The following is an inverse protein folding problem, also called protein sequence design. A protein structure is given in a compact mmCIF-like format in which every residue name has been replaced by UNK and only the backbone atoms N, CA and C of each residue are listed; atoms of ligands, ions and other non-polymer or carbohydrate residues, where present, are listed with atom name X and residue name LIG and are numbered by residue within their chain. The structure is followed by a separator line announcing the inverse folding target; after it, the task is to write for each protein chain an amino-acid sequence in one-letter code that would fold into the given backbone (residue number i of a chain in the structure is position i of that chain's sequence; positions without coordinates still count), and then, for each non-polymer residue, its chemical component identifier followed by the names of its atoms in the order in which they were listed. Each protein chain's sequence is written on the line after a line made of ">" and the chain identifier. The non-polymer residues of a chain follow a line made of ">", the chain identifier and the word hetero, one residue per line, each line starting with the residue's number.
data_IF_259026483531
#
_entry.id   IF_259026483531
#
_cell.length_a   1.000
_cell.length_b   1.000
_cell.length_c   1.000
_cell.angle_alpha   90.00
_cell.angle_beta   90.00
_cell.angle_gamma   90.00
#
_symmetry.space_group_name_H-M   'P 1'
#
loop_
_entity.id
_entity.type
_entity.pdbx_description
1 polymer ?
#
# COMPACT_ATOMS: atom_id res chain seq x y z
N UNK A 1 15.38 -6.98 -7.39
CA UNK A 1 15.84 -8.55 -7.14
C UNK A 1 16.11 -9.28 -5.73
N UNK A 2 17.10 -9.57 -5.36
CA UNK A 2 17.32 -9.94 -4.00
C UNK A 2 16.35 -10.05 -2.78
N UNK A 3 16.13 -8.96 -2.63
CA UNK A 3 15.35 -8.89 -1.25
C UNK A 3 13.74 -8.80 -1.29
N UNK A 4 13.54 -8.49 -2.60
CA UNK A 4 11.58 -9.40 -3.07
C UNK A 4 11.27 -10.31 -3.26
N UNK A 5 12.44 -11.05 -3.66
CA UNK A 5 11.93 -12.72 -4.34
C UNK A 5 12.79 -13.17 -2.95
N UNK A 6 12.99 -12.66 -1.89
CA UNK A 6 13.13 -14.01 -0.17
C UNK A 6 12.02 -13.99 0.27
N UNK A 7 10.94 -13.29 -0.48
CA UNK A 7 9.26 -14.06 0.04
C UNK A 7 8.83 -14.83 -0.77
N UNK A 8 9.39 -15.44 -1.90
CA UNK A 8 8.67 -15.87 -2.72
C UNK A 8 9.78 -17.17 -3.57
N UNK A 9 11.17 -17.07 -2.79
CA UNK A 9 12.11 -18.57 -3.19
C UNK A 9 12.66 -19.10 -2.20
N UNK A 10 12.30 -18.29 -1.28
CA UNK A 10 12.51 -19.28 -0.24
C UNK A 10 11.89 -21.19 0.25
N UNK A 11 12.66 -22.16 -0.03
CA UNK A 11 12.25 -23.44 -0.06
C UNK A 11 12.21 -23.30 1.36
N UNK A 12 11.03 -24.20 2.47
CA UNK A 12 11.32 -24.73 3.12
C UNK A 12 12.20 -25.63 3.84
N UNK A 13 13.47 -25.57 3.77
CA UNK A 13 14.09 -26.53 3.85
C UNK A 13 13.81 -27.40 5.26
N UNK A 14 13.63 -28.70 5.24
CA UNK A 14 13.58 -29.61 6.57
C UNK A 14 15.03 -29.33 7.21
N UNK A 15 15.07 -28.86 8.04
CA UNK A 15 16.32 -29.13 9.23
C UNK A 15 16.93 -30.09 9.22
N UNK A 16 18.19 -30.31 8.98
CA UNK A 16 19.22 -31.31 8.73
C UNK A 16 20.73 -30.50 8.67
N UNK A 17 21.48 -31.05 9.78
CA UNK A 17 22.64 -31.09 9.75
C UNK A 17 23.97 -30.05 9.25
N UNK A 18 24.92 -29.70 10.38
CA UNK A 18 26.09 -29.63 10.48
C UNK A 18 27.07 -28.80 8.94
N UNK A 19 27.64 -27.69 8.57
CA UNK A 19 29.13 -27.79 8.80
C UNK A 19 30.18 -27.88 7.70
N UNK A 20 30.28 -26.85 7.08
CA UNK A 20 31.50 -26.25 6.36
C UNK A 20 32.31 -24.90 6.22
N UNK A 21 33.07 -24.71 6.55
CA UNK A 21 33.49 -22.93 6.39
C UNK A 21 34.33 -23.61 5.50
N UNK A 22 34.58 -22.79 4.63
CA UNK A 22 35.48 -22.15 3.50
C UNK A 22 35.82 -20.62 3.12
N UNK A 23 36.98 -20.09 3.67
CA UNK A 23 37.42 -18.88 3.18
C UNK A 23 38.45 -19.01 2.11
N UNK A 24 37.80 -17.78 0.97
CA UNK A 24 38.99 -17.43 0.44
C UNK A 24 39.55 -15.70 0.00
N UNK A 25 40.46 -15.48 0.24
CA UNK A 25 40.35 -13.92 0.56
C UNK A 25 41.40 -13.42 -1.19
N UNK A 26 41.23 -12.35 -1.66
CA UNK A 26 41.42 -12.08 -3.32
C UNK A 26 40.94 -10.25 -3.04
N UNK A 27 41.72 -9.10 -2.85
CA UNK A 27 41.59 -7.94 -3.30
C UNK A 27 41.75 -7.84 -4.71
N UNK A 28 41.22 -7.71 -5.51
CA UNK A 28 41.30 -6.75 -6.70
C UNK A 28 40.32 -5.44 -7.48
N UNK A 29 40.74 -4.30 -7.23
CA UNK A 29 40.23 -2.97 -7.73
C UNK A 29 39.92 -3.19 -9.38
N UNK A 30 39.31 -3.03 -10.24
CA UNK A 30 38.98 -2.71 -11.50
C UNK A 30 37.50 -1.22 -11.33
N UNK A 31 37.79 -0.12 -11.89
CA UNK A 31 37.08 0.75 -12.79
C UNK A 31 36.38 0.76 -14.12
N UNK A 32 35.28 0.76 -14.54
CA UNK A 32 34.84 0.99 -16.13
C UNK A 32 33.69 1.32 -16.16
N UNK A 33 32.58 2.14 -16.64
CA UNK A 33 31.48 2.30 -16.69
C UNK A 33 31.12 1.99 -18.59
N UNK A 34 30.08 2.38 -18.34
CA UNK A 34 29.22 2.20 -20.01
C UNK A 34 27.29 2.47 -19.75
N UNK A 35 27.32 2.95 -21.08
CA UNK A 35 25.59 3.44 -20.90
C UNK A 35 25.86 3.58 -22.69
N UNK A 36 24.11 3.14 -22.94
CA UNK A 36 24.37 3.09 -24.58
C UNK A 36 22.68 4.51 -24.76
N UNK A 37 22.59 4.35 -26.13
CA UNK A 37 22.24 5.23 -27.18
C UNK A 37 21.20 5.14 -27.70
N UNK A 38 20.14 7.00 -28.17
CA UNK A 38 19.08 6.49 -28.94
C UNK A 38 19.17 8.18 -29.68
N UNK A 39 18.20 7.95 -31.18
CA UNK A 39 18.75 9.26 -32.32
C UNK A 39 17.44 9.73 -32.31
N UNK A 40 17.42 11.17 -32.54
CA UNK A 40 17.51 12.18 -33.75
C UNK A 40 15.81 12.92 -34.55
N UNK A 41 15.87 13.93 -34.28
CA UNK A 41 15.39 15.06 -35.06
C UNK A 41 15.21 16.38 -34.74
N UNK A 42 14.46 17.41 -35.14
CA UNK A 42 15.35 17.98 -36.49
C UNK A 42 15.22 19.82 -36.84
N UNK A 43 16.56 20.40 -36.76
CA UNK A 43 16.87 21.25 -37.97
C UNK A 43 16.21 22.82 -37.59
N UNK A 44 17.25 23.67 -37.37
CA UNK A 44 17.47 25.14 -37.31
C UNK A 44 18.31 25.97 -36.67
N UNK A 45 19.81 26.13 -37.00
CA UNK A 45 20.66 27.18 -38.09
C UNK A 45 20.39 28.37 -37.95
N UNK A 46 21.16 29.43 -37.49
CA UNK A 46 22.75 29.68 -37.85
C UNK A 46 23.61 30.38 -36.88
N UNK A 47 24.72 30.05 -36.06
CA UNK A 47 26.06 30.63 -36.36
C UNK A 47 27.22 30.31 -35.61
N UNK A 48 28.23 30.04 -36.07
CA UNK A 48 29.79 29.12 -36.02
C UNK A 48 30.58 30.04 -35.12
N UNK A 49 30.79 28.92 -33.95
CA UNK A 49 32.01 28.92 -33.40
C UNK A 49 32.25 27.44 -33.35
N UNK A 50 33.71 26.70 -33.40
CA UNK A 50 33.96 25.66 -33.23
C UNK A 50 33.49 24.75 -32.65
N UNK A 51 32.75 23.74 -33.08
CA UNK A 51 33.03 22.44 -32.49
C UNK A 51 33.35 21.21 -33.13
N UNK A 52 34.56 20.20 -32.34
CA UNK A 52 35.35 19.36 -32.56
C UNK A 52 33.76 18.12 -32.27
N UNK A 53 33.74 17.26 -33.71
CA UNK A 53 32.49 16.29 -33.55
C UNK A 53 33.46 15.21 -33.72
N UNK A 54 33.47 13.96 -32.30
CA UNK A 54 33.77 12.96 -32.88
C UNK A 54 32.59 11.99 -31.91
N UNK A 55 32.80 11.02 -32.50
CA UNK A 55 31.44 9.74 -33.12
C UNK A 55 31.25 8.72 -31.62
N UNK A 56 30.81 9.51 -30.73
CA UNK A 56 30.46 8.23 -29.34
C UNK A 56 29.63 9.25 -28.82
N UNK A 57 28.70 8.93 -27.83
CA UNK A 57 27.90 9.34 -26.99
C UNK A 57 27.71 11.11 -26.90
N UNK A 58 26.43 10.85 -26.50
CA UNK A 58 25.30 12.71 -26.79
C UNK A 58 24.94 12.91 -25.21
N UNK A 59 25.73 13.80 -24.83
CA UNK A 59 25.54 14.74 -23.59
C UNK A 59 25.76 16.45 -23.91
N UNK A 60 24.73 17.02 -23.92
CA UNK A 60 25.12 18.64 -23.51
C UNK A 60 25.54 19.19 -22.11
N UNK A 61 26.36 19.44 -21.39
CA UNK A 61 26.72 20.41 -20.59
C UNK A 61 26.18 21.81 -20.67
N UNK A 62 25.19 22.50 -20.56
CA UNK A 62 25.15 23.35 -20.30
C UNK A 62 25.94 23.98 -18.81
N UNK A 63 27.38 24.86 -18.96
CA UNK A 63 27.75 25.21 -18.06
C UNK A 63 27.59 26.42 -17.85
N UNK A 64 26.41 26.67 -16.96
CA UNK A 64 26.10 28.13 -16.26
C UNK A 64 27.21 28.75 -15.17
N UNK A 65 28.27 28.89 -15.73
CA UNK A 65 29.18 30.25 -15.31
C UNK A 65 28.70 31.53 -14.59
N UNK A 66 28.71 31.37 -13.31
CA UNK A 66 28.94 32.65 -12.42
C UNK A 66 29.69 33.87 -13.35
N UNK A 67 28.93 34.51 -13.93
CA UNK A 67 29.90 35.81 -14.16
C UNK A 67 29.65 36.98 -13.07
N UNK A 68 30.89 37.96 -12.76
CA UNK A 68 31.03 38.46 -12.41
C UNK A 68 30.34 39.92 -11.91
N UNK A 69 29.60 40.41 -11.02
CA UNK A 69 28.89 41.80 -11.94
C UNK A 69 29.81 42.87 -12.38
N UNK A 70 29.02 43.34 -13.69
CA UNK A 70 29.76 44.30 -14.00
C UNK A 70 29.12 45.60 -13.45
N UNK A 71 30.55 46.36 -13.86
CA UNK A 71 30.44 47.81 -13.42
C UNK A 71 30.34 48.68 -14.53
N UNK A 72 28.74 49.39 -14.74
CA UNK A 72 29.17 50.41 -15.44
C UNK A 72 27.33 50.96 -15.18
N UNK A 73 27.29 51.98 -14.91
CA UNK A 73 26.13 52.49 -13.95
C UNK A 73 24.85 53.20 -15.54
N UNK A 74 24.45 52.45 -16.55
CA UNK A 74 23.31 52.96 -17.71
C UNK A 74 22.70 51.44 -17.76
N UNK A 75 21.65 51.20 -16.93
CA UNK A 75 20.42 50.71 -17.43
C UNK A 75 19.46 50.21 -16.31
N UNK A 76 19.20 51.12 -15.34
CA UNK A 76 17.94 51.14 -14.74
C UNK A 76 17.07 51.21 -14.94
N UNK A 77 15.44 50.83 -15.54
CA UNK A 77 14.12 51.36 -15.23
C UNK A 77 13.85 49.75 -15.35
N UNK A 78 12.21 49.72 -14.38
CA UNK A 78 11.46 48.61 -14.87
C UNK A 78 11.96 47.61 -13.69
N UNK A 79 11.38 47.58 -12.72
CA UNK A 79 11.27 46.26 -11.91
C UNK A 79 10.52 47.53 -9.73
N UNK A 80 10.02 47.96 -10.06
CA UNK A 80 9.12 49.05 -9.03
C UNK A 80 7.99 48.01 -8.94
N UNK A 81 8.12 47.04 -7.56
CA UNK A 81 6.58 46.91 -6.48
C UNK A 81 7.08 46.42 -5.03
N UNK A 82 7.53 47.10 -3.93
CA UNK A 82 7.06 46.01 -2.86
C UNK A 82 7.72 44.84 -2.30
N UNK A 83 8.31 44.79 -1.77
CA UNK A 83 9.28 45.34 -0.49
C UNK A 83 8.13 45.72 0.74
N UNK A 84 8.48 44.47 1.68
CA UNK A 84 8.74 44.98 3.52
C UNK A 84 9.02 43.33 3.78
N UNK A 85 9.35 43.79 5.17
CA UNK A 85 10.20 44.45 5.99
C UNK A 85 11.03 43.74 6.86
N UNK A 86 12.46 43.95 6.72
CA UNK A 86 13.49 43.40 8.10
C UNK A 86 14.32 44.50 8.28
N UNK A 87 14.15 45.10 9.68
CA UNK A 87 14.99 46.19 10.03
C UNK A 87 16.57 45.46 10.60
N UNK A 88 16.90 46.26 10.11
CA UNK A 88 18.65 46.26 10.88
C UNK A 88 19.05 47.19 11.96
N UNK A 89 19.53 46.09 13.44
CA UNK A 89 20.38 46.97 14.42
C UNK A 89 21.36 46.08 14.44
N UNK A 90 22.71 46.67 15.06
CA UNK A 90 23.80 46.79 14.94
C UNK A 90 24.23 45.30 15.98
N UNK A 91 25.54 44.88 15.52
CA UNK A 91 25.94 43.66 16.59
C UNK A 91 27.18 44.66 18.16
N UNK A 92 27.21 43.93 18.38
CA UNK A 92 27.78 44.09 19.68
C UNK A 92 28.03 42.93 19.99
N UNK A 93 29.56 42.65 20.38
CA UNK A 93 30.21 41.66 21.09
C UNK A 93 30.46 40.79 21.78
N UNK A 94 30.21 39.35 21.88
CA UNK A 94 30.13 38.44 23.06
C UNK A 94 30.82 37.31 22.65
N UNK A 95 32.29 36.87 22.69
CA UNK A 95 32.98 35.96 22.03
C UNK A 95 32.64 34.47 22.88
N UNK A 96 32.02 33.66 23.08
CA UNK A 96 32.01 32.33 23.50
C UNK A 96 30.87 31.28 23.15
N UNK A 97 30.79 30.68 21.65
CA UNK A 97 30.43 29.31 21.58
C UNK A 97 31.83 29.11 20.54
N UNK A 98 32.59 28.56 20.49
CA UNK A 98 33.80 28.33 19.08
C UNK A 98 33.98 26.58 19.51
N UNK A 99 32.62 25.93 19.76
CA UNK A 99 32.49 24.48 19.24
C UNK A 99 31.35 24.10 19.45
N UNK A 100 30.71 23.98 18.22
CA UNK A 100 29.68 22.78 17.53
C UNK A 100 29.33 23.06 16.65
N UNK A 101 29.17 23.90 15.54
CA UNK A 101 28.55 24.10 13.84
C UNK A 101 29.64 23.95 13.68
N UNK A 102 30.44 23.34 12.92
CA UNK A 102 31.28 22.51 11.71
C UNK A 102 31.46 21.13 11.07
N UNK A 103 30.09 20.85 11.01
CA UNK A 103 29.73 19.82 10.49
C UNK A 103 28.76 19.71 9.34
N UNK A 104 28.37 20.66 8.44
CA UNK A 104 27.11 20.50 7.36
C UNK A 104 27.08 21.08 6.51
N UNK A 105 27.48 20.03 5.18
CA UNK A 105 27.21 20.06 4.19
C UNK A 105 25.74 20.22 3.17
N UNK A 106 26.03 21.20 2.67
CA UNK A 106 24.55 21.44 2.03
C UNK A 106 23.72 20.49 0.90
N UNK A 107 24.88 19.67 0.19
CA UNK A 107 24.40 18.57 -0.87
C UNK A 107 23.88 17.34 -0.38
N UNK A 108 23.81 16.74 0.88
CA UNK A 108 23.48 15.70 1.47
C UNK A 108 22.13 15.10 1.52
N UNK A 109 20.60 15.80 0.92
CA UNK A 109 19.54 16.11 1.17
C UNK A 109 18.36 15.37 0.43
N UNK A 110 18.93 15.00 -1.03
CA UNK A 110 18.21 14.75 -1.94
C UNK A 110 18.52 13.20 -2.34
N UNK A 111 17.65 12.09 -2.21
CA UNK A 111 17.83 10.44 -2.54
C UNK A 111 17.79 10.81 -4.20
N UNK A 112 19.37 10.32 -4.49
CA UNK A 112 19.60 10.43 -6.21
C UNK A 112 18.96 9.08 -6.35
N UNK A 113 18.49 9.04 -7.30
CA UNK A 113 17.77 7.56 -8.06
C UNK A 113 19.03 7.00 -8.37
N UNK A 114 19.35 5.54 -8.10
CA UNK A 114 20.05 4.66 -9.08
C UNK A 114 19.94 4.60 -10.40
N UNK A 115 21.26 4.30 -10.82
CA UNK A 115 21.48 4.16 -12.33
C UNK A 115 21.31 3.01 -12.82
N UNK A 116 20.63 2.34 -14.12
CA UNK A 116 19.70 1.30 -14.64
C UNK A 116 20.53 -0.04 -14.36
N UNK A 117 19.69 -1.09 -13.63
CA UNK A 117 20.90 -2.45 -13.62
C UNK A 117 21.50 -2.01 -12.45
N UNK A 118 21.22 -1.63 -11.48
CA UNK A 118 22.03 -1.85 -10.04
C UNK A 118 20.84 -2.80 -8.99
N UNK A 119 21.60 -3.64 -8.70
CA UNK A 119 20.54 -4.32 -7.54
C UNK A 119 19.89 -3.92 -6.66
N UNK A 120 18.60 -3.00 -6.69
CA UNK A 120 18.17 -2.11 -5.81
C UNK A 120 18.26 -2.83 -4.37
N UNK A 121 18.38 -3.07 -3.38
CA UNK A 121 18.16 -3.07 -2.22
C UNK A 121 18.07 -2.11 -0.96
N UNK A 122 16.87 -1.79 -0.62
CA UNK A 122 16.24 -1.16 0.01
C UNK A 122 17.15 -1.26 1.35
N UNK A 123 17.32 -0.46 2.01
CA UNK A 123 17.99 -0.13 3.27
C UNK A 123 17.48 -0.87 4.16
N UNK A 124 18.11 -1.53 5.28
CA UNK A 124 17.57 -2.31 6.27
C UNK A 124 16.78 -3.79 6.56
N UNK A 125 16.59 -4.35 5.14
CA UNK A 125 15.97 -5.85 5.10
C UNK A 125 17.02 -6.89 5.16
N UNK A 126 17.94 -7.42 5.86
CA UNK A 126 17.97 -8.80 6.65
C UNK A 126 17.15 -9.25 7.09
N UNK A 127 16.02 -9.41 7.09
CA UNK A 127 15.07 -9.98 8.33
C UNK A 127 14.83 -11.55 8.40
N UNK A 128 14.76 -11.49 9.92
CA UNK A 128 14.11 -12.77 10.47
C UNK A 128 13.41 -13.42 9.71
N UNK A 129 13.18 -15.03 9.37
CA UNK A 129 12.22 -15.26 8.84
C UNK A 129 11.00 -15.14 9.37
N UNK A 130 9.99 -14.79 8.45
CA UNK A 130 8.57 -14.76 9.09
C UNK A 130 7.76 -15.66 9.34
N UNK A 131 7.50 -16.22 10.50
CA UNK A 131 7.05 -17.18 11.04
C UNK A 131 5.26 -17.19 10.92
N UNK A 132 5.20 -18.22 9.45
CA UNK A 132 3.45 -17.93 8.93
C UNK A 132 2.88 -18.56 10.32
N UNK A 133 1.89 -18.32 11.10
CA UNK A 133 1.43 -19.45 11.78
C UNK A 133 0.61 -20.46 11.24
N UNK A 134 0.73 -21.70 11.85
CA UNK A 134 0.25 -22.89 10.68
C UNK A 134 -1.40 -22.60 10.72
N UNK A 135 -1.74 -22.85 9.72
CA UNK A 135 -3.26 -22.79 9.32
C UNK A 135 -3.88 -23.91 9.62
N UNK A 136 -4.91 -23.93 10.93
CA UNK A 136 -5.32 -24.89 12.04
C UNK A 136 -6.36 -25.50 11.28
N UNK A 137 -7.22 -24.53 10.48
CA UNK A 137 -8.69 -24.67 10.14
C UNK A 137 -9.51 -25.24 11.16
N UNK A 138 -9.13 -24.68 12.64
CA UNK A 138 -9.80 -24.44 13.86
C UNK A 138 -10.37 -23.05 13.54
N UNK A 139 -12.12 -23.26 13.34
CA UNK A 139 -12.79 -22.51 13.36
C UNK A 139 -13.52 -23.08 15.00
N UNK A 140 -12.56 -22.68 16.22
CA UNK A 140 -12.75 -23.19 17.30
C UNK A 140 -13.47 -22.56 18.10
N UNK A 141 -14.71 -22.56 17.86
CA UNK A 141 -15.39 -22.17 18.97
C UNK A 141 -15.84 -21.15 20.11
N UNK A 142 -15.50 -19.99 19.06
CA UNK A 142 -15.77 -18.73 20.14
C UNK A 142 -17.57 -18.73 19.94
N UNK A 143 -17.63 -19.52 21.31
CA UNK A 143 -19.26 -18.94 21.15
C UNK A 143 -19.59 -17.68 21.88
N UNK A 144 -19.88 -17.06 21.10
CA UNK A 144 -20.07 -15.95 21.76
C UNK A 144 -21.42 -15.98 22.57
N UNK A 145 -21.03 -16.36 23.90
CA UNK A 145 -22.36 -16.98 24.72
C UNK A 145 -23.46 -15.48 24.50
N UNK A 146 -24.86 -16.20 25.17
CA UNK A 146 -25.95 -14.89 25.00
C UNK A 146 -26.04 -14.04 25.78
N UNK A 147 -25.36 -13.83 26.73
CA UNK A 147 -24.83 -13.01 27.87
C UNK A 147 -23.55 -12.06 27.50
N UNK A 148 -23.01 -12.33 26.80
CA UNK A 148 -21.37 -11.40 26.05
C UNK A 148 -21.75 -10.15 25.93
N UNK A 149 -20.99 -9.30 26.59
CA UNK A 149 -20.82 -7.89 26.65
C UNK A 149 -20.02 -7.02 25.88
N UNK A 150 -20.36 -7.15 24.53
CA UNK A 150 -19.40 -5.80 23.59
C UNK A 150 -19.17 -4.80 24.13
N UNK A 151 -18.25 -4.36 23.38
CA UNK A 151 -17.46 -3.29 23.99
C UNK A 151 -16.96 -2.80 23.04
N UNK A 152 -16.85 -1.13 22.99
CA UNK A 152 -16.40 -0.13 21.86
C UNK A 152 -15.41 -0.10 21.77
N UNK A 153 -14.35 -0.69 20.46
CA UNK A 153 -12.88 -0.99 20.44
C UNK A 153 -12.64 0.54 20.71
N UNK A 154 -11.07 0.25 21.20
CA UNK A 154 -9.92 0.92 21.45
C UNK A 154 -8.66 0.78 21.36
N UNK A 155 -7.93 1.91 20.99
CA UNK A 155 -6.72 1.61 20.19
C UNK A 155 -5.67 1.20 21.32
N UNK A 156 -5.19 0.48 21.17
CA UNK A 156 -3.99 -0.49 22.18
C UNK A 156 -2.54 -0.82 21.42
N UNK A 157 -2.39 -0.23 19.83
CA UNK A 157 -1.02 -0.42 19.83
C UNK A 157 -0.59 1.16 19.24
N UNK A 158 0.27 1.50 19.99
CA UNK A 158 1.31 2.74 20.11
C UNK A 158 2.66 2.65 19.94
N UNK A 159 3.46 1.46 20.28
CA UNK A 159 4.86 1.18 20.46
C UNK A 159 5.08 -0.05 20.12
N UNK A 160 6.12 -0.18 19.83
CA UNK A 160 7.25 -2.11 19.80
C UNK A 160 6.82 -2.83 20.59
N UNK A 161 6.99 -2.21 22.03
CA UNK A 161 5.94 -3.30 23.39
C UNK A 161 4.71 -4.15 22.75
N UNK A 162 3.75 -2.67 22.24
CA UNK A 162 2.32 -2.90 22.12
C UNK A 162 2.09 -3.81 20.62
N UNK A 163 2.90 -3.48 19.65
CA UNK A 163 3.29 -4.56 18.76
C UNK A 163 3.82 -5.82 18.77
N UNK A 164 4.32 -6.12 19.41
CA UNK A 164 4.68 -7.68 20.44
C UNK A 164 3.46 -8.35 20.97
N UNK A 165 2.90 -7.51 21.59
CA UNK A 165 1.79 -8.03 22.41
C UNK A 165 1.20 -8.32 20.96
N UNK A 166 0.35 -7.76 20.63
CA UNK A 166 -0.77 -7.23 19.36
C UNK A 166 -0.27 -8.85 18.34
N UNK A 167 0.75 -8.81 17.98
CA UNK A 167 1.40 -10.84 17.15
C UNK A 167 0.96 -11.67 17.85
N UNK A 168 0.82 -11.59 19.42
CA UNK A 168 0.75 -12.71 20.30
C UNK A 168 -1.17 -12.63 20.40
N UNK A 169 -1.69 -11.28 20.38
CA UNK A 169 -3.30 -11.62 20.60
C UNK A 169 -4.23 -12.26 19.99
N UNK A 170 -5.49 -12.73 20.56
CA UNK A 170 -6.34 -13.65 20.00
C UNK A 170 -6.75 -13.02 18.68
N UNK A 171 -7.07 -11.61 19.09
CA UNK A 171 -7.13 -10.65 17.70
C UNK A 171 -6.45 -10.96 16.47
N UNK A 172 -5.26 -10.38 16.31
CA UNK A 172 -4.07 -11.04 15.28
C UNK A 172 -4.34 -12.80 14.45
N UNK A 173 -4.58 -13.53 15.98
CA UNK A 173 -5.16 -15.08 15.12
C UNK A 173 -6.62 -15.38 14.40
N UNK A 174 -7.39 -14.73 15.14
CA UNK A 174 -8.91 -14.72 14.52
C UNK A 174 -8.79 -13.81 13.30
N UNK A 175 -8.17 -12.49 12.99
CA UNK A 175 -7.86 -11.95 11.66
C UNK A 175 -7.44 -12.70 10.73
N UNK A 176 -6.32 -13.10 11.05
CA UNK A 176 -5.12 -14.12 10.18
C UNK A 176 -5.58 -15.07 9.83
N UNK A 177 -6.23 -16.20 10.70
CA UNK A 177 -7.12 -17.03 10.21
C UNK A 177 -8.16 -16.72 9.17
N UNK A 178 -8.91 -15.58 9.75
CA UNK A 178 -10.21 -15.61 8.44
C UNK A 178 -9.69 -15.15 6.95
N UNK A 179 -7.92 -14.29 6.85
CA UNK A 179 -7.34 -14.36 5.59
C UNK A 179 -7.61 -15.50 4.98
N UNK A 180 -7.15 -16.31 6.10
CA UNK A 180 -6.17 -17.29 5.00
C UNK A 180 -7.73 -17.93 4.56
N UNK A 181 -8.72 -18.20 5.33
CA UNK A 181 -10.41 -19.08 5.12
C UNK A 181 -10.38 -18.47 3.63
N UNK A 182 -10.71 -17.28 3.53
CA UNK A 182 -11.08 -16.35 2.59
C UNK A 182 -10.07 -17.09 1.44
N UNK A 183 -8.53 -16.93 1.70
CA UNK A 183 -7.60 -17.61 0.43
C UNK A 183 -8.43 -18.72 0.08
N UNK A 184 -8.25 -19.57 0.51
CA UNK A 184 -8.99 -20.82 0.54
C UNK A 184 -10.17 -20.96 -0.20
N UNK A 185 -11.35 -20.25 0.03
CA UNK A 185 -12.65 -20.08 -0.69
C UNK A 185 -12.72 -19.61 -2.07
N UNK A 186 -11.66 -18.63 -2.41
CA UNK A 186 -11.66 -18.51 -3.66
C UNK A 186 -10.27 -19.13 -4.77
N UNK A 187 -9.40 -20.54 -4.41
CA UNK A 187 -8.63 -20.95 -4.68
C UNK A 187 -9.11 -21.77 -6.15
N UNK A 188 -8.62 -20.63 -7.54
CA UNK A 188 -9.08 -21.46 -8.53
C UNK A 188 -10.61 -20.68 -9.12
N UNK A 189 -11.03 -19.59 -8.66
CA UNK A 189 -12.48 -19.25 -9.07
C UNK A 189 -12.17 -18.02 -9.14
N UNK A 190 -12.98 -17.96 -10.60
CA UNK A 190 -13.24 -15.95 -11.01
C UNK A 190 -14.45 -15.49 -10.51
N UNK A 191 -14.02 -14.42 -10.07
CA UNK A 191 -15.25 -13.39 -9.69
C UNK A 191 -16.96 -13.67 -10.65
N UNK A 192 -16.88 -13.80 -11.44
CA UNK A 192 -18.05 -14.29 -12.55
C UNK A 192 -18.55 -16.14 -12.26
N UNK A 193 -17.74 -16.56 -11.13
CA UNK A 193 -18.34 -18.15 -10.76
C UNK A 193 -19.31 -17.88 -9.84
N UNK A 194 -20.15 -19.17 -9.99
CA UNK A 194 -21.37 -19.34 -9.18
C UNK A 194 -21.03 -19.20 -7.75
N UNK A 195 -21.42 -18.68 -6.85
CA UNK A 195 -21.35 -19.03 -4.94
C UNK A 195 -22.82 -18.45 -4.40
N UNK A 196 -23.33 -18.89 -3.26
CA UNK A 196 -23.78 -18.52 -2.74
C UNK A 196 -23.69 -17.60 -2.32
N UNK A 197 -25.11 -16.39 -2.41
CA UNK A 197 -25.35 -14.95 -1.72
C UNK A 197 -26.25 -15.47 -1.22
N UNK A 198 -25.86 -14.97 0.14
CA UNK A 198 -27.43 -15.28 1.09
C UNK A 198 -27.71 -13.87 1.22
N UNK A 199 -28.96 -13.88 2.04
CA UNK A 199 -29.58 -12.80 2.63
C UNK A 199 -29.26 -11.49 2.79
N UNK A 200 -27.65 -12.18 4.08
CA UNK A 200 -26.98 -11.17 4.49
C UNK A 200 -25.90 -10.39 3.65
N UNK A 201 -25.69 -11.38 2.57
CA UNK A 201 -24.49 -10.73 1.70
C UNK A 201 -24.51 -10.05 0.52
N UNK A 202 -26.23 -10.10 0.76
CA UNK A 202 -26.99 -9.40 -0.25
C UNK A 202 -27.28 -7.93 0.08
N UNK A 203 -27.86 -7.78 1.86
CA UNK A 203 -27.46 -6.77 2.19
C UNK A 203 -26.31 -5.80 2.55
N UNK A 204 -25.19 -6.29 2.96
CA UNK A 204 -23.96 -5.79 2.51
C UNK A 204 -23.47 -5.24 1.09
N UNK A 205 -24.28 -5.99 0.03
CA UNK A 205 -23.35 -5.28 -1.46
C UNK A 205 -24.72 -4.24 -1.40
N UNK A 206 -26.19 -4.02 -0.93
CA UNK A 206 -26.97 -3.41 -0.94
C UNK A 206 -26.40 -1.80 -0.29
N UNK A 207 -25.55 -2.10 0.81
CA UNK A 207 -24.81 -1.23 1.67
C UNK A 207 -23.70 -0.54 0.90
N UNK A 208 -22.90 -1.52 0.30
CA UNK A 208 -21.97 -1.02 -0.97
C UNK A 208 -22.41 0.57 -1.51
N UNK A 209 -23.77 -0.58 -2.15
CA UNK A 209 -24.08 0.27 -3.45
C UNK A 209 -24.75 1.57 -2.99
N UNK A 210 -25.27 1.86 -1.77
CA UNK A 210 -25.62 2.69 -1.15
C UNK A 210 -24.42 3.93 -0.77
N UNK A 211 -23.51 4.06 -0.09
CA UNK A 211 -22.08 3.68 0.12
C UNK A 211 -21.32 4.39 -1.38
N UNK A 212 -21.40 3.72 -2.42
CA UNK A 212 -20.71 4.51 -4.07
C UNK A 212 -21.87 5.45 -4.62
N UNK A 213 -23.17 5.78 -4.25
CA UNK A 213 -23.96 6.22 -4.95
C UNK A 213 -23.73 8.08 -3.44
N UNK A 214 -23.45 7.80 -2.85
CA UNK A 214 -22.73 9.21 -2.09
C UNK A 214 -21.77 9.73 -2.45
N UNK A 215 -21.10 8.96 -3.58
CA UNK A 215 -19.50 9.95 -4.18
C UNK A 215 -20.57 10.45 -4.86
N UNK A 216 -21.29 10.23 -5.79
CA UNK A 216 -22.44 11.19 -6.76
C UNK A 216 -23.39 12.42 -6.05
N UNK A 217 -23.91 11.85 -4.99
CA UNK A 217 -24.27 13.21 -4.23
C UNK A 217 -23.37 13.98 -3.10
N UNK A 218 -22.23 13.67 -3.49
CA UNK A 218 -21.35 14.90 -2.65
C UNK A 218 -19.59 15.06 -3.69
N UNK A 219 -20.24 15.81 -4.92
CA UNK A 219 -19.17 16.13 -5.95
C UNK A 219 -18.09 16.79 -4.96
N UNK A 220 -16.68 16.66 -6.20
CA UNK A 220 -15.43 17.59 -5.21
C UNK A 220 -15.80 18.96 -5.40
N UNK A 221 -15.14 19.40 -4.29
CA UNK A 221 -15.15 21.00 -3.99
C UNK A 221 -14.29 21.65 -5.19
N UNK A 222 -14.47 22.56 -5.54
CA UNK A 222 -13.78 23.46 -6.39
C UNK A 222 -12.26 23.76 -5.78
N UNK A 223 -11.48 23.62 -5.60
CA UNK A 223 -10.49 23.89 -4.74
C UNK A 223 -8.57 23.94 -6.04
N UNK A 224 -7.97 25.11 -5.65
CA UNK A 224 -6.52 25.16 -5.78
C UNK A 224 -5.45 24.13 -5.59
N UNK A 225 -6.14 23.14 -4.54
CA UNK A 225 -5.25 21.84 -3.83
C UNK A 225 -5.30 20.81 -4.74
N UNK A 226 -3.87 20.39 -5.00
CA UNK A 226 -3.68 19.32 -5.42
C UNK A 226 -3.89 17.95 -5.32
N UNK A 227 -3.70 17.61 -4.06
CA UNK A 227 -4.39 16.60 -3.32
C UNK A 227 -5.34 16.63 -2.39
N UNK A 228 -6.24 15.52 -2.06
CA UNK A 228 -7.24 15.43 -0.83
C UNK A 228 -7.82 16.56 -1.04
N UNK A 229 -8.95 16.16 -1.40
CA UNK A 229 -10.32 17.34 -1.83
C UNK A 229 -11.56 16.67 -0.64
N UNK A 230 -11.31 18.04 0.14
CA UNK A 230 -12.33 18.20 1.07
C UNK A 230 -13.55 18.14 1.26
N UNK A 231 -14.30 18.12 0.24
CA UNK A 231 -15.43 17.06 -0.08
C UNK A 231 -15.47 15.46 0.65
N UNK A 232 -14.82 14.59 0.52
CA UNK A 232 -14.11 13.62 1.36
C UNK A 232 -14.41 13.69 3.03
N UNK A 233 -14.41 14.42 3.31
CA UNK A 233 -14.37 14.41 4.79
C UNK A 233 -16.19 14.79 5.07
N UNK A 234 -16.65 15.40 4.04
CA UNK A 234 -18.64 15.61 4.01
C UNK A 234 -18.93 13.98 4.18
N UNK A 235 -18.16 13.11 3.04
CA UNK A 235 -18.39 11.69 2.37
C UNK A 235 -18.41 10.91 3.96
N UNK A 236 -16.63 11.06 4.32
CA UNK A 236 -16.77 10.28 5.90
C UNK A 236 -17.37 10.59 6.88
N UNK A 237 -17.96 11.71 7.32
CA UNK A 237 -19.19 12.49 8.14
C UNK A 237 -20.18 11.67 8.37
N UNK A 238 -21.27 11.68 6.58
CA UNK A 238 -22.03 10.58 6.49
C UNK A 238 -21.97 9.46 6.50
N UNK A 239 -21.09 8.65 6.37
CA UNK A 239 -21.05 7.39 6.80
C UNK A 239 -20.88 7.50 8.28
N UNK A 240 -20.01 7.94 9.05
CA UNK A 240 -20.12 8.22 10.33
C UNK A 240 -21.69 8.01 11.48
N UNK A 241 -21.62 9.33 10.53
CA UNK A 241 -23.93 9.71 11.13
C UNK A 241 -24.75 8.46 10.87
N UNK A 242 -24.42 7.42 9.48
CA UNK A 242 -25.35 6.59 9.88
C UNK A 242 -24.99 5.29 9.66
N UNK A 243 -23.76 5.07 10.24
CA UNK A 243 -22.80 3.80 10.53
C UNK A 243 -23.77 2.77 11.17
N UNK A 244 -24.33 3.17 12.01
CA UNK A 244 -25.50 2.81 13.05
C UNK A 244 -26.70 1.88 12.55
N UNK A 245 -27.12 2.93 11.26
CA UNK A 245 -28.36 2.76 10.58
C UNK A 245 -28.24 1.22 9.30
N UNK A 246 -27.05 1.91 8.90
CA UNK A 246 -26.76 0.47 7.86
C UNK A 246 -26.04 -0.73 8.53
N UNK A 247 -25.70 -0.69 9.60
CA UNK A 247 -25.36 -1.86 10.37
C UNK A 247 -26.64 -2.69 11.08
N UNK A 248 -27.35 -2.36 11.64
CA UNK A 248 -28.89 -2.63 12.05
C UNK A 248 -29.73 -3.26 10.77
N UNK A 249 -29.45 -2.81 9.20
CA UNK A 249 -29.88 -3.08 8.20
C UNK A 249 -29.25 -4.34 7.71
N UNK A 250 -28.18 -4.82 8.30
CA UNK A 250 -27.57 -6.19 7.67
C UNK A 250 -27.80 -7.11 9.10
N UNK A 251 -27.65 -6.45 10.01
CA UNK A 251 -27.54 -7.84 11.12
C UNK A 251 -29.32 -8.11 11.85
N UNK A 252 -29.55 -8.97 12.19
CA UNK A 252 -30.96 -9.72 12.71
C UNK A 252 -30.67 -8.83 14.50
N UNK A 253 -31.69 -9.30 14.60
CA UNK A 253 -32.36 -8.19 15.99
C UNK A 253 -31.54 -9.09 17.30
N UNK A 254 -31.12 -10.39 17.03
CA UNK A 254 -30.06 -10.99 17.96
C UNK A 254 -29.04 -10.79 17.98
N UNK A 255 -28.43 -9.78 16.94
CA UNK A 255 -26.78 -9.53 16.91
C UNK A 255 -26.64 -7.94 16.73
N UNK A 256 -27.39 -7.14 16.87
CA UNK A 256 -27.95 -5.79 17.16
C UNK A 256 -26.91 -4.72 18.33
N UNK A 257 -26.99 -5.69 19.48
CA UNK A 257 -26.05 -5.39 20.16
C UNK A 257 -24.64 -5.11 20.01
N UNK A 258 -24.31 -6.01 19.32
CA UNK A 258 -22.77 -5.70 18.51
C UNK A 258 -22.58 -4.90 18.02
N UNK A 259 -23.56 -3.94 17.39
CA UNK A 259 -23.28 -2.35 16.85
C UNK A 259 -22.24 -1.31 17.23
N UNK A 260 -22.76 -1.11 18.62
CA UNK A 260 -21.36 -0.62 19.03
C UNK A 260 -19.95 -0.59 18.82
N UNK A 261 -19.75 -1.78 18.36
CA UNK A 261 -18.97 -2.92 18.16
C UNK A 261 -17.93 -2.64 17.35
N UNK A 262 -19.11 -2.80 15.87
CA UNK A 262 -18.71 -2.90 14.63
C UNK A 262 -18.35 -1.59 13.80
N UNK A 263 -18.87 -0.70 14.57
CA UNK A 263 -18.96 0.58 13.81
C UNK A 263 -17.58 1.15 13.89
N UNK A 264 -16.66 1.32 14.71
CA UNK A 264 -15.06 1.96 14.16
C UNK A 264 -15.01 1.05 13.00
N UNK A 265 -14.72 -0.62 12.85
CA UNK A 265 -14.18 -1.24 11.74
C UNK A 265 -14.77 -0.26 10.77
N UNK A 266 -15.98 -0.36 9.94
CA UNK A 266 -16.73 -0.03 9.46
C UNK A 266 -16.41 1.69 8.97
N UNK A 267 -16.49 2.20 9.49
CA UNK A 267 -16.08 3.94 9.44
C UNK A 267 -14.55 3.74 8.94
N UNK A 268 -13.54 2.98 9.87
CA UNK A 268 -12.19 2.79 9.38
C UNK A 268 -11.93 2.20 7.77
N UNK A 269 -13.10 1.33 7.21
CA UNK A 269 -12.67 0.72 5.89
C UNK A 269 -11.98 1.95 5.11
N UNK A 270 -12.80 2.92 5.17
CA UNK A 270 -13.02 3.64 3.60
C UNK A 270 -11.57 5.14 3.73
N UNK A 271 -10.91 5.49 4.48
CA UNK A 271 -9.74 5.93 4.46
C UNK A 271 -10.21 7.03 5.54
N UNK A 272 -9.04 8.09 5.86
CA UNK A 272 -9.65 8.94 7.01
C UNK A 272 -9.76 10.42 6.73
N UNK A 273 -10.97 10.89 7.10
CA UNK A 273 -11.31 12.35 6.22
C UNK A 273 -10.53 13.51 6.92
N UNK A 274 -9.88 13.58 7.72
CA UNK A 274 -9.31 14.39 8.45
C UNK A 274 -7.48 14.91 6.97
N UNK A 275 -7.56 13.43 7.39
CA UNK A 275 -5.61 13.26 6.15
C UNK A 275 -6.02 13.20 5.02
N UNK A 276 -7.34 12.85 4.40
CA UNK A 276 -7.61 12.75 3.03
C UNK A 276 -6.72 11.17 2.66
N UNK A 277 -6.62 10.54 3.34
CA UNK A 277 -5.92 9.11 2.82
C UNK A 277 -6.28 7.93 2.89
N UNK A 278 -6.04 6.91 2.20
CA UNK A 278 -6.48 5.31 2.56
C UNK A 278 -5.00 4.61 1.94
N UNK A 279 -5.48 3.57 2.84
CA UNK A 279 -4.15 2.80 2.57
C UNK A 279 -4.37 1.05 3.16
N UNK A 280 -3.44 0.25 3.34
CA UNK A 280 -3.77 -1.15 3.88
C UNK A 280 -4.35 -1.70 5.29
N UNK A 281 -3.65 -0.42 6.13
CA UNK A 281 -4.78 -0.15 7.10
C UNK A 281 -5.96 -0.17 7.47
N UNK A 282 -6.64 1.10 6.39
CA UNK A 282 -8.20 0.64 5.87
C UNK A 282 -8.79 -0.36 5.47
N UNK A 283 -7.75 -0.97 4.53
CA UNK A 283 -8.33 -2.34 3.76
C UNK A 283 -8.60 -3.08 5.09
N UNK A 284 -7.25 -3.34 5.58
CA UNK A 284 -7.28 -4.31 7.24
C UNK A 284 -9.20 -4.07 7.89
N UNK A 285 -9.18 -2.86 8.20
CA UNK A 285 -10.34 -2.50 8.98
C UNK A 285 -11.71 -3.08 8.28
N UNK A 286 -11.53 -3.29 7.10
CA UNK A 286 -12.42 -3.58 6.22
C UNK A 286 -12.97 -5.06 6.25
N UNK A 287 -11.53 -5.78 6.87
CA UNK A 287 -11.82 -7.03 6.60
C UNK A 287 -11.94 -7.38 8.14
N UNK A 288 -11.12 -6.90 9.09
CA UNK A 288 -12.00 -6.94 10.26
C UNK A 288 -13.08 -7.13 10.91
N UNK A 289 -14.09 -5.91 10.19
CA UNK A 289 -15.27 -5.39 10.05
C UNK A 289 -16.18 -7.43 9.29
N UNK A 290 -15.73 -7.70 8.61
CA UNK A 290 -16.10 -8.79 8.14
C UNK A 290 -15.88 -10.16 8.38
N UNK A 291 -14.61 -10.12 9.80
CA UNK A 291 -14.18 -10.99 10.00
C UNK A 291 -15.05 -11.00 11.46
N UNK A 292 -15.49 -10.13 11.95
CA UNK A 292 -16.65 -9.60 12.94
C UNK A 292 -18.00 -10.38 12.67
N UNK A 293 -18.36 -10.31 11.45
CA UNK A 293 -19.58 -10.76 10.94
C UNK A 293 -19.63 -11.95 10.85
N UNK A 294 -18.21 -13.20 10.40
CA UNK A 294 -18.19 -13.96 10.77
C UNK A 294 -18.01 -15.08 12.23
N UNK A 295 -17.43 -14.42 13.00
CA UNK A 295 -17.66 -14.44 14.33
C UNK A 295 -18.76 -14.31 15.58
N UNK A 296 -19.47 -13.69 14.35
CA UNK A 296 -21.25 -13.23 15.01
C UNK A 296 -22.05 -14.38 14.48
N UNK A 297 -21.57 -15.28 13.51
CA UNK A 297 -21.99 -16.14 12.72
C UNK A 297 -23.17 -15.55 11.99
N UNK A 298 -23.28 -14.39 11.53
CA UNK A 298 -23.76 -13.42 10.54
C UNK A 298 -23.44 -13.78 9.08
N UNK A 299 -22.61 -14.13 8.66
CA UNK A 299 -22.02 -14.48 7.69
C UNK A 299 -21.35 -16.05 7.98
N UNK A 300 -21.56 -16.88 6.76
CA UNK A 300 -21.33 -18.48 7.37
C UNK A 300 -20.72 -19.30 6.15
N UNK A 301 -19.88 -20.23 6.49
CA UNK A 301 -18.71 -20.91 4.96
C UNK A 301 -18.80 -20.78 3.78
N UNK A 302 -20.67 -21.13 3.69
CA UNK A 302 -21.20 -20.84 2.30
C UNK A 302 -20.92 -19.39 1.48
N UNK A 303 -20.65 -18.67 2.42
CA UNK A 303 -20.53 -16.59 2.13
C UNK A 303 -19.44 -16.46 1.56
N UNK A 304 -17.96 -17.51 2.36
CA UNK A 304 -17.02 -17.30 2.36
C UNK A 304 -16.69 -16.33 0.44
N UNK A 305 -16.83 -17.64 -0.42
CA UNK A 305 -16.77 -16.79 -1.50
C UNK A 305 -17.24 -15.77 -2.09
N UNK A 306 -18.27 -16.00 -1.98
CA UNK A 306 -19.04 -13.91 -2.09
C UNK A 306 -18.60 -13.13 -1.14
N UNK A 307 -18.25 -13.19 0.18
CA UNK A 307 -16.84 -12.04 0.85
C UNK A 307 -15.98 -11.56 -0.09
N UNK A 308 -14.88 -12.28 -0.82
CA UNK A 308 -14.47 -11.99 -1.74
C UNK A 308 -14.58 -11.53 -2.95
N UNK A 309 -15.36 -12.79 -3.88
CA UNK A 309 -15.71 -12.52 -5.25
C UNK A 309 -16.73 -11.19 -5.56
N UNK A 310 -17.75 -11.03 -4.67
CA UNK A 310 -18.74 -9.99 -4.84
C UNK A 310 -18.14 -8.78 -3.88
N UNK A 311 -18.59 -9.28 -2.24
CA UNK A 311 -18.61 -8.04 -1.55
C UNK A 311 -16.69 -7.19 -1.06
N UNK A 312 -15.99 -7.64 -1.34
CA UNK A 312 -14.30 -7.18 -1.44
C UNK A 312 -14.11 -6.67 -2.84
N UNK A 313 -14.87 -7.79 -3.83
CA UNK A 313 -14.56 -7.06 -5.29
C UNK A 313 -15.46 -5.59 -5.39
N UNK A 314 -16.88 -5.57 -5.13
CA UNK A 314 -17.47 -4.07 -4.59
C UNK A 314 -17.17 -2.98 -3.98
N UNK A 315 -16.50 -3.21 -2.90
CA UNK A 315 -15.32 -2.74 -2.14
C UNK A 315 -14.12 -2.34 -2.55
N UNK A 316 -13.74 -2.97 -3.37
CA UNK A 316 -12.40 -2.35 -4.48
C UNK A 316 -13.18 -1.02 -5.31
N UNK A 317 -13.76 -1.33 -5.54
CA UNK A 317 -14.45 -0.37 -7.09
C UNK A 317 -14.64 0.75 -6.85
N UNK A 318 -15.29 0.92 -5.39
CA UNK A 318 -15.91 2.26 -4.30
C UNK A 318 -14.27 2.56 -3.83
N UNK A 319 -13.81 1.86 -3.33
CA UNK A 319 -12.18 2.87 -2.56
C UNK A 319 -11.27 3.55 -3.70
N UNK A 320 -11.59 2.85 -5.18
CA UNK A 320 -11.11 3.01 -6.36
C UNK A 320 -11.60 4.52 -7.17
N UNK A 321 -13.13 4.42 -6.87
CA UNK A 321 -13.82 5.68 -7.13
C UNK A 321 -13.18 6.61 -5.82
N UNK A 322 -13.51 6.69 -5.02
CA UNK A 322 -13.39 7.67 -3.75
C UNK A 322 -11.58 8.20 -3.88
N UNK A 323 -10.62 7.26 -4.29
CA UNK A 323 -9.32 7.60 -4.61
C UNK A 323 -9.17 8.64 -5.57
N UNK A 324 -9.74 8.24 -6.56
CA UNK A 324 -10.24 9.00 -8.26
C UNK A 324 -10.78 10.14 -7.77
N UNK A 325 -12.23 10.36 -7.26
CA UNK A 325 -13.00 11.32 -6.95
C UNK A 325 -11.93 12.35 -5.95
N UNK A 326 -11.87 11.97 -5.14
CA UNK A 326 -11.20 12.83 -4.36
C UNK A 326 -9.91 13.37 -4.03
N UNK A 327 -8.98 12.65 -4.75
CA UNK A 327 -7.69 12.68 -4.85
C UNK A 327 -6.54 12.38 -3.50
N UNK A 328 -7.60 11.42 -3.21
CA UNK A 328 -7.27 10.46 -1.92
C UNK A 328 -5.12 10.48 -1.78
N UNK A 329 -4.93 10.57 -0.83
CA UNK A 329 -2.85 10.54 -0.99
C UNK A 329 -3.15 8.92 -0.29
N UNK A 330 -1.77 8.49 -1.01
CA UNK A 330 -1.70 7.05 -0.57
C UNK A 330 -0.97 6.77 1.29
N UNK A 331 -1.96 6.84 1.99
CA UNK A 331 -1.68 6.47 3.34
C UNK A 331 -0.57 5.33 3.89
N UNK A 332 0.49 5.88 4.58
CA UNK A 332 1.67 5.14 4.77
C UNK A 332 2.42 4.21 3.71
N UNK A 333 2.15 5.22 2.28
CA UNK A 333 2.98 4.11 1.30
C UNK A 333 4.64 4.19 1.32
N UNK A 334 4.92 3.77 0.52
CA UNK A 334 6.73 3.50 0.56
C UNK A 334 7.20 3.69 -0.66
N UNK A 335 5.84 4.56 -1.29
CA UNK A 335 6.31 5.01 -3.15
C UNK A 335 6.47 3.30 -3.60
N UNK A 336 7.71 3.77 -4.29
CA UNK A 336 7.56 2.21 -5.93
C UNK A 336 8.59 1.66 -4.70
N UNK A 337 8.69 1.40 -3.21
CA UNK A 337 9.46 0.38 -2.49
C UNK A 337 8.18 -0.89 -1.86
N UNK A 338 6.77 0.18 -1.87
CA UNK A 338 5.56 -0.70 -1.66
C UNK A 338 4.89 -1.79 -2.92
N UNK A 339 4.17 -2.59 -2.38
CA UNK A 339 3.53 -3.25 -3.30
C UNK A 339 3.00 -2.98 -4.51
N UNK A 340 1.79 -2.08 -4.10
CA UNK A 340 1.35 -0.78 -4.06
C UNK A 340 0.77 -0.01 -3.36
N UNK A 341 0.43 1.12 -3.72
CA UNK A 341 0.07 2.49 -3.26
C UNK A 341 -0.53 2.29 -1.98
N UNK A 342 -1.64 1.61 -2.61
CA UNK A 342 -2.97 1.71 -1.21
C UNK A 342 -3.85 0.30 -0.81
N UNK A 343 -3.35 -0.87 -1.81
CA UNK A 343 -4.25 -2.34 -1.16
C UNK A 343 -3.39 -3.43 -1.18
N UNK A 344 -3.61 -4.78 -0.63
CA UNK A 344 -2.84 -5.60 -0.43
C UNK A 344 -3.53 -6.75 -0.66
N UNK A 345 -4.30 -7.13 -0.07
CA UNK A 345 -5.18 -8.16 0.00
C UNK A 345 -5.71 -8.71 -1.38
N UNK A 346 -6.25 -8.07 -2.57
CA UNK A 346 -6.72 -8.26 -3.55
C UNK A 346 -5.21 -8.84 -4.37
N UNK A 347 -3.99 -8.78 -4.14
CA UNK A 347 -2.97 -9.46 -4.68
C UNK A 347 -2.60 -10.85 -4.13
N UNK A 348 -3.05 -10.88 -2.78
CA UNK A 348 -2.76 -12.10 -2.28
C UNK A 348 -4.37 -12.70 -2.49
N UNK A 349 -5.49 -12.79 -2.58
CA UNK A 349 -7.02 -13.39 -2.76
C UNK A 349 -6.59 -14.03 -4.08
N UNK A 350 -6.17 -12.98 -4.79
CA UNK A 350 -6.46 -12.85 -6.59
C UNK A 350 -5.36 -13.55 -6.79
N UNK A 351 -3.95 -14.09 -5.82
CA UNK A 351 -2.96 -14.85 -6.64
C UNK A 351 -3.68 -16.18 -5.92
N UNK A 352 -4.47 -16.51 -5.36
CA UNK A 352 -5.44 -17.80 -5.12
C UNK A 352 -6.22 -18.16 -6.01
N UNK A 353 -6.97 -17.08 -6.55
CA UNK A 353 -8.02 -17.00 -8.16
C UNK A 353 -7.61 -17.70 -9.21
N UNK A 354 -5.98 -17.75 -8.98
CA UNK A 354 -5.11 -17.92 -10.35
C UNK A 354 -4.43 -19.15 -10.18
N UNK A 355 -4.30 -19.60 -8.92
CA UNK A 355 -3.23 -20.62 -8.03
C UNK A 355 -2.66 -21.65 -9.07
N UNK A 356 -3.90 -22.80 -10.22
CA UNK A 356 -3.41 -23.68 -10.88
C UNK A 356 -4.08 -23.05 -12.45
N UNK A 357 -4.07 -21.84 -12.78
CA UNK A 357 -5.03 -21.34 -14.26
C UNK A 357 -3.76 -21.78 -15.12
N UNK A 358 -4.33 -22.75 -15.99
CA UNK A 358 -3.75 -23.23 -17.04
C UNK A 358 -2.84 -22.31 -17.88
N UNK A 359 -3.43 -20.88 -18.13
CA UNK A 359 -2.64 -20.45 -19.39
C UNK A 359 -2.12 -18.96 -18.93
N UNK A 360 -2.90 -18.10 -18.20
CA UNK A 360 -2.43 -16.86 -17.31
C UNK A 360 -1.25 -17.26 -16.70
N UNK A 361 -0.32 -16.62 -16.24
CA UNK A 361 0.51 -17.26 -15.27
C UNK A 361 1.20 -15.97 -14.58
N UNK A 362 2.14 -15.43 -13.71
CA UNK A 362 2.46 -14.46 -12.94
C UNK A 362 3.23 -13.45 -14.04
N UNK A 363 4.24 -13.77 -15.04
CA UNK A 363 4.37 -13.31 -16.18
C UNK A 363 3.33 -12.33 -16.90
N UNK A 364 1.87 -13.10 -17.51
CA UNK A 364 1.05 -12.37 -17.52
C UNK A 364 0.56 -11.05 -17.77
N UNK A 365 0.88 -10.48 -16.31
CA UNK A 365 0.31 -9.23 -15.74
C UNK A 365 1.32 -7.83 -16.54
N UNK A 366 2.25 -8.30 -17.30
CA UNK A 366 2.91 -7.23 -17.91
C UNK A 366 2.19 -7.32 -19.55
N UNK A 367 0.93 -8.11 -19.72
CA UNK A 367 0.12 -8.13 -21.00
C UNK A 367 -0.76 -7.44 -21.07
N UNK A 368 -0.64 -6.12 -21.11
CA UNK A 368 -1.82 -4.85 -21.16
C UNK A 368 -3.11 -5.75 -21.88
N UNK A 369 -2.94 -6.64 -23.04
CA UNK A 369 -4.47 -7.06 -23.77
C UNK A 369 -4.80 -7.93 -22.44
N UNK A 370 -4.06 -8.66 -22.05
CA UNK A 370 -4.48 -10.05 -21.51
C UNK A 370 -5.39 -9.51 -19.84
N UNK A 371 -4.43 -8.41 -19.32
CA UNK A 371 -5.12 -7.52 -18.12
C UNK A 371 -6.17 -6.94 -18.42
N UNK A 372 -6.53 -6.23 -19.37
CA UNK A 372 -7.76 -5.79 -19.83
C UNK A 372 -8.95 -6.83 -20.13
N UNK A 373 -8.67 -7.65 -20.43
CA UNK A 373 -9.67 -8.91 -20.98
C UNK A 373 -9.74 -9.58 -19.68
N UNK A 374 -8.82 -9.72 -18.35
CA UNK A 374 -9.49 -10.58 -17.59
C UNK A 374 -9.58 -9.65 -16.18
N UNK A 375 -9.44 -8.67 -16.15
CA UNK A 375 -9.26 -7.41 -15.62
C UNK A 375 -10.68 -7.67 -14.47
N UNK A 376 -11.70 -7.87 -14.71
CA UNK A 376 -13.06 -8.32 -14.25
C UNK A 376 -13.04 -9.98 -13.62
N UNK A 377 -12.63 -10.42 -14.16
CA UNK A 377 -12.53 -11.79 -13.71
C UNK A 377 -11.48 -12.15 -12.24
N UNK A 378 -10.62 -11.76 -12.38
CA UNK A 378 -9.74 -11.73 -11.12
C UNK A 378 -9.11 -10.50 -10.58
N UNK A 379 -9.28 -10.88 -9.35
CA UNK A 379 -9.04 -9.21 -8.30
C UNK A 379 -7.21 -9.00 -8.61
N UNK A 380 -6.07 -9.56 -9.16
CA UNK A 380 -4.78 -9.67 -9.26
C UNK A 380 -4.70 -8.75 -10.55
N UNK A 381 -5.33 -8.75 -10.94
CA UNK A 381 -5.53 -8.68 -12.82
C UNK A 381 -6.34 -6.73 -12.93
N UNK A 382 -7.44 -7.08 -11.89
CA UNK A 382 -8.22 -5.99 -12.03
C UNK A 382 -7.00 -4.61 -11.02
N UNK A 383 -6.16 -5.28 -10.36
CA UNK A 383 -5.51 -4.41 -9.42
C UNK A 383 -4.49 -4.01 -10.13
N UNK A 384 -3.83 -4.09 -11.08
CA UNK A 384 -2.37 -4.37 -12.26
C UNK A 384 -3.44 -3.28 -13.43
N UNK A 385 -4.34 -3.49 -13.72
CA UNK A 385 -5.84 -3.02 -14.82
C UNK A 385 -5.75 -1.51 -14.40
N UNK A 386 -5.86 -1.23 -12.93
CA UNK A 386 -5.93 0.26 -12.17
C UNK A 386 -4.89 0.88 -11.85
N UNK A 387 -3.66 0.25 -12.10
CA UNK A 387 -2.08 0.96 -11.67
C UNK A 387 -1.72 0.93 -13.08
N UNK A 388 -2.33 0.51 -14.46
CA UNK A 388 -2.23 0.83 -15.83
C UNK A 388 -2.92 2.78 -15.80
N UNK A 389 -4.37 2.44 -15.47
CA UNK A 389 -5.23 3.71 -15.66
C UNK A 389 -4.26 4.87 -14.93
N UNK A 390 -3.83 4.66 -13.92
CA UNK A 390 -3.57 5.97 -12.40
C UNK A 390 -2.24 6.33 -12.89
N UNK A 391 -0.89 4.89 -13.08
CA UNK A 391 0.53 5.32 -13.14
C UNK A 391 0.72 5.74 -14.87
N UNK A 392 2.04 6.23 -15.22
CA UNK A 392 2.43 6.29 -16.49
C UNK A 392 3.80 5.95 -16.75
N UNK A 393 4.48 5.79 -17.52
CA UNK A 393 5.58 5.12 -17.98
C UNK A 393 5.65 3.45 -18.04
N UNK A 394 7.20 2.86 -18.16
CA UNK A 394 6.82 1.41 -17.86
C UNK A 394 6.88 0.82 -16.52
N UNK A 395 6.41 -0.49 -16.36
CA UNK A 395 5.72 -1.38 -15.18
C UNK A 395 6.96 -0.93 -14.26
N UNK A 396 7.84 -1.26 -15.07
CA UNK A 396 9.04 -1.93 -13.86
C UNK A 396 9.92 -0.45 -13.47
N UNK A 397 9.27 0.73 -13.58
CA UNK A 397 10.07 1.95 -13.32
C UNK A 397 9.11 2.51 -11.28
N UNK A 398 7.70 2.48 -11.84
CA UNK A 398 6.69 2.73 -10.92
C UNK A 398 5.88 1.85 -10.20
N UNK A 399 6.26 0.56 -10.43
CA UNK A 399 5.76 -0.98 -9.70
C UNK A 399 6.89 -1.73 -9.85
N UNK A 400 8.08 -1.52 -9.25
CA UNK A 400 9.65 -2.72 -9.67
C UNK A 400 8.97 -3.99 -8.89
N UNK A 401 8.49 -3.51 -7.63
CA UNK A 401 8.31 -4.94 -6.76
C UNK A 401 7.45 -5.92 -7.44
N UNK A 402 6.05 -5.44 -8.33
CA UNK A 402 5.28 -6.44 -9.03
C UNK A 402 5.77 -6.96 -10.30
N UNK A 403 6.77 -6.32 -10.69
CA UNK A 403 7.93 -6.28 -12.03
C UNK A 403 8.64 -7.65 -11.69
N UNK A 404 9.40 -7.18 -10.10
CA UNK A 404 10.02 -8.67 -10.16
C UNK A 404 9.15 -9.61 -9.45
N UNK A 405 8.04 -9.77 -9.01
CA UNK A 405 7.60 -11.09 -8.34
C UNK A 405 6.29 -11.32 -10.03
N UNK A 406 6.20 -11.30 -11.13
CA UNK A 406 6.40 -10.94 -12.32
C UNK A 406 6.81 -12.23 -12.85
N UNK A 407 7.77 -12.32 -12.16
CA UNK A 407 9.28 -13.22 -12.54
C UNK A 407 9.11 -14.96 -11.88
N UNK A 408 8.27 -14.82 -10.92
CA UNK A 408 7.70 -16.19 -9.93
C UNK A 408 7.15 -16.97 -10.93
N UNK A 409 7.80 -17.96 -11.12
CA UNK A 409 7.06 -19.13 -12.14
C UNK A 409 5.75 -19.61 -11.92
N UNK A 410 4.99 -19.48 -10.42
CA UNK A 410 3.70 -20.01 -10.16
C UNK A 410 3.04 -19.50 -9.23
N UNK A 411 1.84 -19.08 -10.06
CA UNK A 411 1.11 -18.42 -8.78
C UNK A 411 0.60 -18.92 -7.62
N UNK A 412 0.97 -20.28 -7.16
CA UNK A 412 0.72 -21.14 -5.57
C UNK A 412 2.49 -20.37 -5.06
N UNK A 413 3.42 -19.95 -5.33
CA UNK A 413 4.37 -19.28 -5.15
C UNK A 413 4.11 -18.22 -4.67
N UNK A 414 3.85 -17.14 -5.59
CA UNK A 414 2.81 -15.87 -5.43
C UNK A 414 2.15 -16.02 -4.43
N UNK A 415 1.25 -16.77 -4.33
CA UNK A 415 0.31 -16.42 -3.17
C UNK A 415 0.67 -16.72 -1.41
N UNK A 416 1.91 -18.07 -1.47
CA UNK A 416 2.79 -18.28 -0.56
C UNK A 416 3.71 -16.77 -0.05
N UNK A 417 4.16 -16.02 -0.54
CA UNK A 417 5.14 -14.88 -0.21
C UNK A 417 4.27 -13.59 0.34
N UNK A 418 3.02 -13.82 -1.18
CA UNK A 418 1.82 -12.81 -1.01
C UNK A 418 1.58 -12.93 0.87
N UNK A 419 1.30 -14.20 1.32
CA UNK A 419 0.75 -14.30 3.00
C UNK A 419 2.01 -13.60 3.91
N UNK A 420 3.29 -14.04 3.28
CA UNK A 420 4.69 -13.89 4.12
C UNK A 420 4.73 -12.35 4.18
N UNK A 421 4.47 -11.77 3.29
CA UNK A 421 5.22 -10.27 2.98
C UNK A 421 3.85 -9.55 3.55
N UNK A 422 2.26 -10.14 3.66
CA UNK A 422 1.44 -9.22 4.15
C UNK A 422 1.25 -9.00 5.62
N UNK A 423 1.91 -10.27 6.28
CA UNK A 423 2.21 -10.82 8.13
C UNK A 423 3.44 -9.38 7.96
N UNK A 424 4.18 -8.99 7.30
CA UNK A 424 5.81 -8.73 7.62
C UNK A 424 5.36 -6.92 7.28
N UNK A 425 4.68 -6.16 6.09
CA UNK A 425 4.53 -5.12 5.72
C UNK A 425 3.50 -4.42 5.93
N UNK A 426 2.32 -5.06 6.16
CA UNK A 426 1.08 -4.94 7.09
C UNK A 426 0.64 -5.09 8.48
N UNK A 427 0.53 -6.50 8.62
CA UNK A 427 0.20 -6.84 10.10
C UNK A 427 1.37 -6.74 11.01
N UNK A 428 2.32 -6.70 10.99
CA UNK A 428 3.75 -6.54 11.95
C UNK A 428 4.63 -4.95 11.57
N UNK A 429 3.58 -4.10 10.82
CA UNK A 429 4.04 -2.68 10.23
C UNK A 429 3.57 -1.61 11.40
N UNK A 430 4.05 -1.27 12.83
CA UNK A 430 3.45 -0.24 13.41
C UNK A 430 2.38 0.71 13.02
N UNK A 431 3.34 1.70 11.93
CA UNK A 431 2.56 2.78 11.18
C UNK A 431 1.28 2.48 10.35
N UNK A 432 0.94 0.76 9.60
CA UNK A 432 -0.25 0.55 9.40
C UNK A 432 -1.41 -0.27 10.52
N UNK A 433 -0.95 -1.02 11.13
CA UNK A 433 -1.98 -1.43 12.36
C UNK A 433 -2.08 -0.46 13.84
N UNK A 434 -1.27 0.61 14.25
CA UNK A 434 -1.51 1.29 14.66
C UNK A 434 -3.01 1.49 14.66
N UNK A 435 -3.73 2.52 14.00
CA UNK A 435 -5.58 2.60 13.67
C UNK A 435 -6.56 1.64 14.07
N UNK A 436 -5.67 0.24 14.33
CA UNK A 436 -7.00 -0.87 14.62
C UNK A 436 -7.36 -0.92 15.62
N UNK A 437 -8.68 -0.25 16.00
CA UNK A 437 -8.84 -0.50 17.54
C UNK A 437 -9.59 -1.70 17.75
N UNK A 438 -9.68 -2.64 19.21
CA UNK A 438 -9.39 -3.64 19.59
C UNK A 438 -11.01 -3.64 20.61
N UNK A 439 -11.88 -4.73 20.75
CA UNK A 439 -12.92 -4.68 21.54
C UNK A 439 -13.19 -6.36 22.46
N UNK A 440 -14.17 -6.56 21.96
CA UNK A 440 -14.51 -7.61 22.41
C UNK A 440 -14.42 -9.22 21.48
N UNK A 441 -14.81 -8.47 20.42
CA UNK A 441 -14.63 -9.58 19.22
C UNK A 441 -13.42 -9.91 18.72
N UNK A 442 -12.64 -8.48 18.83
CA UNK A 442 -11.17 -8.63 18.21
C UNK A 442 -10.38 -8.55 19.86
N UNK A 443 -10.75 -9.06 20.83
CA UNK A 443 -9.52 -8.87 21.92
C UNK A 443 -7.96 -8.90 21.94
N UNK A 444 -7.41 -7.81 22.31
CA UNK A 444 -6.24 -7.11 22.08
C UNK A 444 -4.66 -8.22 23.06
N UNK A 445 -5.39 -8.43 24.45
CA UNK A 445 -5.48 -9.31 25.56
C UNK A 445 -5.63 -10.84 25.35
N UNK A 446 -4.59 -11.84 25.55
CA UNK A 446 -5.18 -13.07 25.42
C UNK A 446 -6.26 -13.32 25.75
N UNK A 447 -7.43 -14.01 25.61
CA UNK A 447 -8.29 -14.91 26.47
C UNK A 447 -7.50 -15.62 27.28
N UNK A 448 -7.97 -15.75 28.86
CA UNK A 448 -7.51 -17.39 28.90
C UNK A 448 -8.44 -18.52 28.71
N UNK A 449 -7.56 -19.45 28.30
CA UNK A 449 -8.52 -20.55 27.89
C UNK A 449 -8.15 -21.90 28.61
#
# INVERSE_FOLDING_TARGET
>A
MANTLAWFLTEDLPLGTEGADVSLAGDQQWFLCWFPRAQTASTAAHSRQGLYYNASERNILILALFAPLPTDPAKAKIASCCQAQICLHPIVDIPTVRSQFAMFNPNSLLPSMPPPGTPIRPPGQAGTPVIVPKFTHHRAHIQIAQDHTFTVPIKRINDEATMQQWQRSDAYVRLLEFIQVLNEAVKNKKNSDPCTVSETVQKILDMLNTLDKWIDDIPPLESPQRFGNKAFRTWIQRLETNAESLLNAILPDTRQPATPELIPYLTSAFGHGTRIDYGSGHELSFVAWLCCLDLLEVVVPDDYQALVTRVFASYLSIVRRLQRMYLLEPAGSHGVWGLDDHQFLPYYWGSAQLLDHPRLKPKSVLQDELVSHFSKEYLYLSCIAYIHEVKKGPFYEHSPMLYDISGVPYWAKVNTGMLKMYIAEVLHKLPVVQHLPFGSLLPFDKVSS
#
